data_IF_869011229071
#
_entry.id   IF_869011229071
#
_cell.length_a   1.000
_cell.length_b   1.000
_cell.length_c   1.000
_cell.angle_alpha   90.00
_cell.angle_beta   90.00
_cell.angle_gamma   90.00
#
_symmetry.space_group_name_H-M   'P 1'
#
loop_
_entity.id
_entity.type
_entity.pdbx_description
1 polymer ?
#
# COMPACT_ATOMS: atom_id res chain seq x y z
N UNK A 1 -1.68 -8.87 -6.49
CA UNK A 1 -1.35 -7.77 -6.33
C UNK A 1 -2.62 -6.75 -5.67
N UNK A 2 -1.65 -5.67 -5.18
CA UNK A 2 -2.28 -4.88 -3.53
C UNK A 2 -2.29 -3.90 -4.23
N UNK A 3 -3.79 -3.37 -4.78
CA UNK A 3 -4.19 -2.15 -5.29
C UNK A 3 -3.43 -1.11 -4.50
N UNK A 4 -3.29 0.07 -5.12
CA UNK A 4 -2.31 1.20 -4.79
C UNK A 4 -3.29 1.85 -3.43
N UNK A 5 -3.97 2.16 -3.52
CA UNK A 5 -5.81 2.22 -2.47
C UNK A 5 -5.45 1.77 -1.29
N UNK A 6 -5.40 0.36 -1.31
CA UNK A 6 -4.73 -0.13 -0.02
C UNK A 6 -3.89 -0.30 0.90
N UNK A 7 -2.54 0.25 -0.29
CA UNK A 7 -1.37 0.60 0.67
C UNK A 7 -1.37 1.78 1.03
N UNK A 8 -1.97 2.89 0.53
CA UNK A 8 -2.65 4.29 0.92
C UNK A 8 -3.01 4.24 2.35
N UNK A 9 -4.22 3.01 2.73
CA UNK A 9 -5.28 3.24 3.35
C UNK A 9 -4.24 2.50 4.92
N UNK A 10 -3.08 1.40 4.39
CA UNK A 10 -2.71 1.28 5.68
C UNK A 10 -1.57 2.49 5.87
N UNK A 11 -1.04 2.77 5.45
CA UNK A 11 -0.26 4.27 5.46
C UNK A 11 -0.97 5.06 6.33
N UNK A 12 -1.86 5.77 6.27
CA UNK A 12 -2.33 6.46 6.53
C UNK A 12 -3.08 6.10 8.16
N UNK A 13 -3.58 4.47 8.42
CA UNK A 13 -3.68 4.11 9.66
C UNK A 13 -2.70 4.11 10.15
N UNK A 14 -1.39 4.07 9.78
CA UNK A 14 -0.36 3.70 10.52
C UNK A 14 0.40 4.39 11.00
N UNK A 15 0.00 5.62 10.63
CA UNK A 15 0.29 7.09 10.77
C UNK A 15 -0.09 7.90 11.92
N UNK A 16 -1.67 7.31 11.69
CA UNK A 16 -2.54 7.58 12.98
C UNK A 16 -2.36 7.08 13.89
N UNK A 17 -1.95 5.93 14.38
CA UNK A 17 -2.39 4.93 14.71
C UNK A 17 -1.04 5.79 16.07
N UNK A 18 0.62 5.82 15.24
CA UNK A 18 1.60 5.79 15.79
C UNK A 18 1.69 7.98 16.09
N UNK A 19 0.84 8.66 16.05
CA UNK A 19 0.81 9.64 16.08
C UNK A 19 2.29 10.49 15.28
N UNK A 20 2.69 9.25 14.13
CA UNK A 20 3.97 10.18 13.39
C UNK A 20 3.58 10.45 11.74
N UNK A 21 4.06 11.35 11.31
CA UNK A 21 4.10 11.22 9.89
C UNK A 21 4.55 10.79 8.84
N UNK A 22 5.71 10.42 9.46
CA UNK A 22 6.70 9.31 8.86
C UNK A 22 6.07 8.06 8.20
N UNK A 23 5.94 7.67 6.68
CA UNK A 23 5.44 6.45 6.11
C UNK A 23 5.22 5.48 6.69
N UNK A 24 4.35 4.37 6.77
CA UNK A 24 3.77 3.51 7.89
C UNK A 24 4.06 3.88 9.23
N UNK A 25 4.35 4.91 9.90
CA UNK A 25 4.21 4.96 11.27
C UNK A 25 5.61 4.53 11.44
N UNK A 26 6.33 4.64 10.53
CA UNK A 26 7.94 4.47 10.71
C UNK A 26 8.15 3.09 10.97
N UNK A 27 7.56 2.33 10.39
CA UNK A 27 7.34 0.90 10.41
C UNK A 27 8.19 0.27 9.02
N UNK A 28 9.00 -1.10 9.15
CA UNK A 28 9.84 -1.36 8.20
C UNK A 28 8.71 -2.04 7.51
N UNK A 29 8.30 -2.26 5.96
CA UNK A 29 7.88 -2.71 4.98
C UNK A 29 8.08 -3.55 3.99
N UNK A 30 7.88 -4.59 4.22
CA UNK A 30 8.87 -5.75 3.05
C UNK A 30 7.52 -5.98 2.17
N UNK A 31 7.69 -5.55 0.90
CA UNK A 31 6.46 -6.10 -0.08
C UNK A 31 7.07 -7.21 -0.91
N UNK A 32 6.27 -8.15 -0.87
CA UNK A 32 7.38 -9.42 -1.88
C UNK A 32 5.59 -9.80 -2.67
N UNK A 33 6.17 -10.59 -4.02
CA UNK A 33 5.19 -10.59 -5.10
C UNK A 33 5.54 -11.02 -6.05
N UNK A 34 4.95 -12.04 -6.85
CA UNK A 34 5.34 -11.83 -8.67
C UNK A 34 4.87 -11.12 -9.50
N UNK A 35 5.39 -9.97 -9.52
CA UNK A 35 4.25 -8.89 -10.21
C UNK A 35 4.40 -8.97 -11.99
N UNK A 36 5.11 -9.86 -12.60
CA UNK A 36 4.67 -10.61 -14.08
C UNK A 36 3.01 -11.75 -13.78
N UNK A 37 3.14 -12.07 -12.58
CA UNK A 37 2.13 -13.04 -12.29
C UNK A 37 0.74 -12.58 -12.78
N UNK A 38 0.16 -11.82 -12.36
CA UNK A 38 -0.93 -10.73 -12.88
C UNK A 38 -0.94 -9.42 -12.84
N UNK A 39 -0.96 -8.51 -13.52
CA UNK A 39 -1.15 -7.36 -13.56
C UNK A 39 -2.16 -6.93 -12.89
N UNK A 40 -2.28 -5.31 -12.38
CA UNK A 40 -3.32 -5.28 -11.20
C UNK A 40 -4.64 -5.25 -12.35
N UNK A 41 -5.54 -4.94 -11.68
CA UNK A 41 -7.26 -5.22 -12.57
C UNK A 41 -7.23 -4.07 -12.19
N UNK A 42 -7.62 -2.89 -13.33
CA UNK A 42 -7.80 -1.35 -13.32
C UNK A 42 -9.18 -1.50 -14.13
N UNK A 43 -10.11 -1.41 -13.38
CA UNK A 43 -11.87 -1.13 -13.33
C UNK A 43 -12.05 0.20 -14.29
N UNK A 44 -12.36 -0.24 -15.56
CA UNK A 44 -12.48 0.83 -16.56
C UNK A 44 -10.98 1.70 -17.36
N UNK A 45 -10.53 1.20 -17.79
CA UNK A 45 -9.32 1.34 -18.95
C UNK A 45 -10.28 2.34 -20.06
N UNK A 46 -9.84 3.51 -19.74
CA UNK A 46 -10.11 4.11 -20.95
C UNK A 46 -8.93 4.34 -22.04
#
# INVERSE_FOLDING_TARGET
>A
MTPSYALKAVDILLRDIMNISVPFGGKIMVLGGDFRQVLPVVRFAN
#
